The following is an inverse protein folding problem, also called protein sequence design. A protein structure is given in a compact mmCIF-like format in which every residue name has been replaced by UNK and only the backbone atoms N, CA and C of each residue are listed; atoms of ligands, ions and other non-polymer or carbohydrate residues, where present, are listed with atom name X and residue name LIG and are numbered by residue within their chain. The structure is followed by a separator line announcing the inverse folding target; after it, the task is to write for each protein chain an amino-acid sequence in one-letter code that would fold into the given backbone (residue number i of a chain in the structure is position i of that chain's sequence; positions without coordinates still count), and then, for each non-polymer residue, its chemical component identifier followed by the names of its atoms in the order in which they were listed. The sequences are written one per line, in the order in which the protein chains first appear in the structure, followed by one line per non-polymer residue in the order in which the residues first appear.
data_IF_243966431988
#
_entry.id   IF_243966431988
#
_cell.length_a   1.000
_cell.length_b   1.000
_cell.length_c   1.000
_cell.angle_alpha   90.00
_cell.angle_beta   90.00
_cell.angle_gamma   90.00
#
_symmetry.space_group_name_H-M   'P 1'
#
loop_
_entity.id
_entity.type
_entity.pdbx_description
1 polymer ?
#
# COMPACT_ATOMS: atom_id res chain seq x y z
N UNK A 1 -7.33 -3.82 -12.70
CA UNK A 1 -7.64 -2.72 -12.30
C UNK A 1 -8.93 -2.96 -11.58
N UNK A 2 -9.54 -2.10 -11.13
CA UNK A 2 -10.69 -1.97 -10.57
C UNK A 2 -11.68 -2.38 -10.95
N UNK A 3 -11.76 -1.45 -12.56
CA UNK A 3 -13.08 -1.69 -13.38
C UNK A 3 -13.11 -3.77 -14.18
N UNK A 4 -11.66 -4.26 -14.21
CA UNK A 4 -12.07 -5.58 -14.48
C UNK A 4 -12.63 -6.56 -12.87
N UNK A 5 -12.32 -5.56 -12.05
CA UNK A 5 -12.61 -6.36 -10.96
C UNK A 5 -13.98 -6.18 -10.84
N UNK A 6 -14.62 -5.21 -11.15
CA UNK A 6 -16.39 -4.82 -11.11
C UNK A 6 -16.76 -6.06 -11.94
N UNK A 7 -16.37 -5.88 -13.14
CA UNK A 7 -17.18 -6.53 -14.16
C UNK A 7 -16.91 -8.29 -13.84
N UNK A 8 -15.99 -8.47 -13.31
CA UNK A 8 -16.18 -10.03 -12.68
C UNK A 8 -17.12 -10.27 -11.26
N UNK A 9 -16.90 -9.55 -10.70
CA UNK A 9 -17.77 -9.49 -9.57
C UNK A 9 -19.34 -9.56 -9.46
N UNK A 10 -19.70 -8.57 -10.28
CA UNK A 10 -21.27 -8.57 -10.89
C UNK A 10 -22.13 -9.83 -11.52
N UNK A 11 -20.67 -11.03 -11.51
CA UNK A 11 -21.17 -11.88 -12.19
C UNK A 11 -21.30 -12.92 -10.91
N UNK A 12 -20.29 -12.65 -10.27
CA UNK A 12 -19.91 -14.04 -9.43
C UNK A 12 -21.57 -14.22 -8.41
N UNK A 13 -22.65 -13.74 -8.76
CA UNK A 13 -24.51 -14.38 -7.61
C UNK A 13 -24.91 -14.97 -9.07
N UNK A 14 -24.64 -14.46 -10.25
CA UNK A 14 -25.26 -15.77 -11.64
C UNK A 14 -24.33 -16.76 -11.62
N UNK A 15 -23.14 -17.39 -11.03
CA UNK A 15 -22.68 -18.27 -11.25
C UNK A 15 -22.74 -19.25 -9.65
N UNK A 16 -23.88 -18.81 -9.27
CA UNK A 16 -24.25 -19.46 -7.80
C UNK A 16 -23.18 -19.14 -6.48
N UNK A 17 -22.53 -17.57 -6.44
CA UNK A 17 -21.66 -18.14 -5.40
C UNK A 17 -21.96 -17.50 -4.32
N UNK A 18 -22.53 -18.13 -3.00
CA UNK A 18 -23.00 -17.20 -2.16
C UNK A 18 -22.30 -16.57 -1.79
N UNK A 19 -21.92 -15.47 -1.67
CA UNK A 19 -21.56 -14.09 -1.22
C UNK A 19 -21.41 -14.04 0.01
N UNK A 20 -22.60 -14.58 1.06
CA UNK A 20 -22.25 -14.56 2.25
C UNK A 20 -21.69 -15.46 3.42
N UNK A 21 -21.09 -16.44 2.29
CA UNK A 21 -20.14 -17.60 2.69
C UNK A 21 -18.50 -17.88 2.06
N UNK A 22 -18.13 -16.60 1.50
CA UNK A 22 -16.97 -16.52 0.69
C UNK A 22 -16.25 -15.21 1.31
N UNK A 23 -15.13 -14.81 1.90
CA UNK A 23 -14.61 -13.95 1.86
C UNK A 23 -13.62 -13.57 1.01
N UNK A 24 -14.04 -12.35 -0.04
CA UNK A 24 -12.91 -12.12 -1.23
C UNK A 24 -11.83 -11.40 -0.89
N UNK A 25 -11.04 -11.68 -1.22
CA UNK A 25 -9.30 -11.17 -0.99
C UNK A 25 -8.54 -10.45 -2.09
N UNK A 26 -8.43 -9.21 -2.02
CA UNK A 26 -7.62 -8.66 -2.94
C UNK A 26 -6.47 -7.84 -2.67
N UNK A 27 -5.66 -7.12 -3.70
CA UNK A 27 -4.30 -6.32 -3.25
C UNK A 27 -4.61 -5.06 -3.66
N UNK A 28 -3.82 -4.33 -3.18
CA UNK A 28 -3.46 -2.62 -3.39
C UNK A 28 -4.31 -2.33 -4.14
N UNK A 29 -4.16 -3.09 -5.47
CA UNK A 29 -5.16 -2.69 -7.02
C UNK A 29 -6.37 -2.82 -7.16
N UNK A 30 -6.77 -2.80 -5.45
CA UNK A 30 -8.66 -2.74 -4.72
C UNK A 30 -8.58 -1.23 -4.13
N UNK A 31 -7.90 -0.63 -4.29
CA UNK A 31 -8.17 0.82 -3.85
C UNK A 31 -8.02 1.70 -5.16
N UNK A 32 -9.05 1.98 -5.79
CA UNK A 32 -9.54 2.42 -6.67
C UNK A 32 -11.20 3.33 -6.55
N UNK A 33 -11.81 3.99 -6.36
CA UNK A 33 -12.52 5.39 -6.17
C UNK A 33 -13.74 4.44 -7.16
N UNK A 34 -14.85 4.20 -6.08
CA UNK A 34 -16.40 4.18 -6.62
C UNK A 34 -16.19 2.62 -6.24
N UNK A 35 -14.84 1.14 -5.95
CA UNK A 35 -15.50 0.12 -5.57
C UNK A 35 -16.44 -0.90 -4.56
N UNK A 36 -16.72 0.42 -3.72
CA UNK A 36 -18.14 0.01 -2.64
C UNK A 36 -19.09 0.01 -3.32
N UNK A 37 -19.40 1.09 -4.50
CA UNK A 37 -20.68 0.72 -5.33
C UNK A 37 -21.34 -0.20 -5.92
N UNK A 38 -20.50 -1.59 -6.27
CA UNK A 38 -20.65 -2.47 -6.05
C UNK A 38 -20.81 -3.62 -5.22
N UNK A 39 -22.25 -4.32 -4.61
CA UNK A 39 -22.63 -4.60 -3.74
C UNK A 39 -21.43 -5.62 -3.47
N UNK A 40 -21.54 -6.43 -4.63
CA UNK A 40 -20.29 -8.37 -4.57
C UNK A 40 -19.33 -7.74 -3.43
N UNK A 41 -19.02 -7.05 -3.80
CA UNK A 41 -17.29 -6.81 -3.12
C UNK A 41 -17.50 -5.53 -1.92
N UNK A 42 -18.44 -5.29 -1.34
CA UNK A 42 -18.70 -5.46 0.10
C UNK A 42 -18.27 -6.37 0.96
N UNK A 43 -17.85 -5.94 1.91
CA UNK A 43 -16.82 -6.73 2.82
C UNK A 43 -15.74 -7.18 2.65
N UNK A 44 -15.32 -7.36 1.33
CA UNK A 44 -13.98 -7.82 0.84
C UNK A 44 -12.93 -7.05 1.47
N UNK A 45 -11.88 -8.03 1.61
CA UNK A 45 -10.53 -7.39 2.51
C UNK A 45 -9.78 -7.00 1.55
N UNK A 46 -8.50 -6.08 1.13
CA UNK A 46 -7.12 -6.02 0.81
C UNK A 46 -6.34 -5.41 1.47
N UNK A 47 -5.34 -6.09 1.02
CA UNK A 47 -3.84 -5.48 1.55
C UNK A 47 -3.39 -4.21 0.96
N UNK A 48 -3.04 -2.98 1.68
CA UNK A 48 -2.59 -1.71 1.11
C UNK A 48 -1.52 -0.85 1.82
N UNK A 49 -0.95 0.18 1.53
CA UNK A 49 -0.06 0.69 2.44
C UNK A 49 -1.14 1.64 3.50
N UNK A 50 -0.30 2.12 4.32
CA UNK A 50 -0.83 2.66 5.70
C UNK A 50 -1.65 3.65 5.41
N UNK A 51 -2.52 4.55 5.83
CA UNK A 51 -3.38 5.82 5.53
C UNK A 51 -2.34 6.64 6.11
N UNK A 52 -2.50 8.20 5.45
CA UNK A 52 -2.16 9.50 6.06
C UNK A 52 -0.62 9.87 5.16
N UNK A 53 0.42 9.05 5.81
CA UNK A 53 1.58 9.70 4.51
C UNK A 53 1.28 9.41 3.34
N UNK A 54 0.78 8.14 2.91
CA UNK A 54 0.20 8.02 1.51
C UNK A 54 -0.68 9.15 0.98
N UNK A 55 -2.07 9.51 1.41
CA UNK A 55 -2.72 10.67 1.19
C UNK A 55 -2.11 11.86 1.04
N UNK A 56 -1.05 12.51 1.58
CA UNK A 56 -0.81 13.40 2.17
C UNK A 56 0.34 13.44 0.50
N UNK A 57 0.97 12.69 -0.13
CA UNK A 57 1.83 12.15 -0.78
C UNK A 57 1.00 12.30 -2.33
N UNK A 58 -0.23 11.78 -2.11
CA UNK A 58 -1.10 11.73 -3.42
C UNK A 58 -1.35 13.29 -3.41
N UNK A 59 -1.80 14.25 -2.14
CA UNK A 59 -2.66 15.41 -2.28
C UNK A 59 -1.59 16.47 -3.19
N UNK A 60 -0.11 16.10 -2.62
CA UNK A 60 1.29 17.04 -2.84
C UNK A 60 1.57 16.78 -4.56
N UNK A 61 1.73 15.25 -4.94
CA UNK A 61 1.78 14.89 -6.32
C UNK A 61 0.50 15.26 -6.79
N UNK A 62 -0.48 15.59 -6.61
CA UNK A 62 -1.77 15.97 -7.95
C UNK A 62 -1.48 17.30 -7.95
N UNK A 63 -1.47 18.50 -6.58
CA UNK A 63 -1.31 19.30 -7.01
C UNK A 63 -0.11 20.09 -7.71
N UNK A 64 1.20 19.62 -7.34
CA UNK A 64 2.51 19.64 -8.27
C UNK A 64 2.39 19.11 -9.69
N UNK A 65 1.67 18.16 -10.30
CA UNK A 65 0.97 17.57 -11.55
C UNK A 65 -0.31 17.51 -12.43
N UNK A 66 -1.53 17.75 -11.42
CA UNK A 66 -2.94 18.10 -11.73
C UNK A 66 -3.35 16.73 -12.45
N UNK A 67 -2.52 15.78 -11.69
CA UNK A 67 -3.09 14.09 -11.68
C UNK A 67 -2.97 13.41 -10.37
N UNK A 68 -3.94 12.15 -10.43
CA UNK A 68 -2.97 11.87 -9.30
C UNK A 68 -1.69 10.92 -9.74
N UNK A 69 -0.71 10.23 -8.71
CA UNK A 69 0.35 9.60 -9.33
C UNK A 69 -0.15 8.35 -9.62
N UNK A 70 1.07 7.79 -10.41
CA UNK A 70 0.53 6.19 -10.67
C UNK A 70 1.09 5.60 -9.68
N UNK A 71 0.23 4.25 -9.68
CA UNK A 71 1.21 3.47 -8.66
C UNK A 71 2.57 3.47 -8.02
N UNK A 72 3.60 3.49 -9.05
CA UNK A 72 4.85 2.74 -9.14
C UNK A 72 5.14 4.07 -8.30
N UNK A 73 5.13 5.74 -8.37
CA UNK A 73 5.20 6.75 -8.14
C UNK A 73 5.81 6.92 -6.42
N UNK A 74 4.86 6.31 -5.73
CA UNK A 74 5.16 6.67 -4.55
C UNK A 74 6.28 5.72 -4.00
N UNK A 75 6.58 4.62 -4.60
CA UNK A 75 7.77 3.61 -4.71
C UNK A 75 9.39 4.43 -4.96
N UNK A 76 9.10 4.79 -5.91
CA UNK A 76 10.37 5.91 -6.86
C UNK A 76 11.00 7.18 -5.25
N UNK A 77 9.36 7.62 -5.23
CA UNK A 77 9.72 8.37 -4.22
C UNK A 77 10.48 8.22 -2.90
N UNK A 78 10.21 7.41 -2.47
CA UNK A 78 10.54 6.48 -1.29
C UNK A 78 11.98 6.26 -1.44
N UNK A 79 12.54 5.68 -2.68
CA UNK A 79 14.00 5.37 -3.16
C UNK A 79 14.59 6.50 -2.89
N UNK A 80 14.40 7.41 -3.61
CA UNK A 80 15.04 8.64 -4.08
C UNK A 80 15.01 9.26 -2.62
N UNK A 81 14.24 9.19 -1.45
CA UNK A 81 14.15 10.12 -0.37
C UNK A 81 15.22 9.41 0.61
N UNK A 82 15.45 8.08 0.64
CA UNK A 82 16.40 7.20 1.37
C UNK A 82 17.79 7.74 0.61
N UNK A 83 18.02 7.28 -0.65
CA UNK A 83 19.46 7.17 -0.96
C UNK A 83 19.50 9.25 -0.54
N UNK A 84 18.82 10.18 -0.77
CA UNK A 84 19.14 11.73 -0.40
C UNK A 84 19.48 11.60 1.41
N UNK A 85 18.84 10.68 2.20
CA UNK A 85 19.07 10.61 3.61
C UNK A 85 20.28 10.08 3.83
N UNK A 86 20.33 8.95 3.16
CA UNK A 86 21.74 7.94 3.05
C UNK A 86 23.04 8.80 2.70
N UNK A 87 23.08 9.48 1.70
CA UNK A 87 24.13 10.34 1.71
C UNK A 87 24.91 11.89 2.06
N UNK A 88 23.41 12.37 3.08
CA UNK A 88 23.52 13.42 4.01
C UNK A 88 24.25 12.91 5.30
N UNK A 89 23.71 11.26 5.58
CA UNK A 89 23.91 10.73 7.19
C UNK A 89 25.11 10.21 6.75
N UNK A 90 25.85 10.04 5.93
CA UNK A 90 27.20 8.93 5.80
C UNK A 90 28.45 9.40 6.58
N UNK A 91 28.58 8.67 8.03
CA UNK A 91 29.79 8.74 8.47
C UNK A 91 30.81 7.97 7.39
N UNK A 92 31.98 8.97 7.40
CA UNK A 92 32.87 8.42 5.98
C UNK A 92 33.76 6.80 6.87
N UNK A 93 33.23 6.25 7.99
CA UNK A 93 33.48 4.93 8.36
C UNK A 93 32.07 4.25 8.27
N UNK A 94 31.20 3.85 7.59
CA UNK A 94 29.95 3.35 7.32
C UNK A 94 29.64 2.80 5.90
N UNK A 95 30.09 1.24 5.94
CA UNK A 95 29.55 0.90 4.50
C UNK A 95 28.00 1.53 4.14
N UNK A 96 27.70 1.62 3.03
CA UNK A 96 26.24 1.60 2.59
C UNK A 96 25.57 0.52 2.97
N UNK A 97 25.68 -0.83 2.51
CA UNK A 97 25.13 -2.14 2.58
C UNK A 97 24.69 -1.76 4.21
N UNK A 98 25.50 -1.37 5.44
CA UNK A 98 25.46 -1.89 6.81
C UNK A 98 23.97 -0.73 7.03
N UNK A 99 24.31 0.20 6.33
CA UNK A 99 22.99 1.50 6.46
C UNK A 99 21.84 0.73 5.94
N UNK A 100 21.83 0.04 4.82
CA UNK A 100 20.44 -0.49 3.95
C UNK A 100 19.94 -1.66 4.85
N UNK A 101 20.60 -2.13 5.54
CA UNK A 101 20.49 -3.20 6.53
C UNK A 101 20.32 -3.24 7.93
N UNK A 102 19.56 -1.83 8.09
CA UNK A 102 19.57 -1.66 9.53
C UNK A 102 17.88 -2.26 9.88
N UNK A 103 17.73 -3.15 10.81
CA UNK A 103 16.87 -3.50 11.77
C UNK A 103 15.43 -2.82 11.44
N UNK A 104 15.77 -1.50 12.19
CA UNK A 104 14.49 -0.14 12.22
C UNK A 104 13.83 -0.20 11.37
N UNK A 105 14.76 -0.29 9.95
CA UNK A 105 14.21 0.07 8.67
C UNK A 105 14.20 1.89 8.30
N UNK A 106 13.08 1.89 7.37
CA UNK A 106 13.09 3.71 6.55
C UNK A 106 11.22 3.39 6.62
N UNK A 107 11.13 4.92 7.41
CA UNK A 107 9.91 5.61 6.85
C UNK A 107 9.65 6.21 5.73
N UNK A 108 8.78 5.34 5.13
CA UNK A 108 7.98 5.78 3.26
C UNK A 108 6.77 6.57 3.32
N UNK A 109 6.56 7.14 2.47
CA UNK A 109 5.45 7.23 2.37
C UNK A 109 4.42 6.08 1.97
N UNK A 110 4.36 5.02 1.95
CA UNK A 110 3.54 3.68 1.92
C UNK A 110 3.54 2.93 3.37
N UNK A 111 4.42 3.63 3.95
CA UNK A 111 4.60 3.55 5.50
C UNK A 111 5.95 2.41 6.03
N UNK A 112 6.47 1.94 6.90
CA UNK A 112 7.57 1.40 7.68
C UNK A 112 8.03 0.40 5.81
N UNK A 113 9.77 0.42 5.89
CA UNK A 113 10.08 -0.86 5.01
C UNK A 113 11.42 -1.11 5.25
N UNK A 114 12.00 -1.97 5.35
CA UNK A 114 13.41 -2.97 5.48
C UNK A 114 13.64 -3.73 4.34
N UNK A 115 15.38 -3.86 3.97
CA UNK A 115 16.07 -4.94 2.97
C UNK A 115 16.87 -5.48 4.07
N UNK A 116 16.37 -7.40 3.37
CA UNK A 116 17.07 -8.01 3.63
C UNK A 116 18.32 -8.30 3.27
N UNK A 117 18.93 -9.34 3.72
CA UNK A 117 20.50 -9.55 3.41
C UNK A 117 19.90 -10.54 1.96
N UNK A 118 18.64 -10.97 1.50
CA UNK A 118 18.31 -11.88 0.26
C UNK A 118 18.14 -10.58 -1.04
N UNK A 119 18.24 -9.61 -0.50
CA UNK A 119 17.60 -8.53 -1.57
C UNK A 119 16.32 -8.12 -1.33
N UNK A 120 15.24 -8.90 -0.71
CA UNK A 120 13.92 -8.52 -0.11
C UNK A 120 13.71 -7.12 0.32
N UNK A 121 12.40 -6.74 0.04
CA UNK A 121 11.60 -5.91 0.91
C UNK A 121 10.57 -6.42 2.03
N UNK A 122 11.01 -6.17 3.15
CA UNK A 122 9.55 -6.11 4.53
C UNK A 122 8.56 -5.17 4.23
N UNK A 123 7.29 -4.57 4.11
CA UNK A 123 6.72 -3.89 4.03
C UNK A 123 5.64 -3.92 4.74
N UNK A 124 4.93 -3.96 6.15
CA UNK A 124 3.94 -4.20 6.68
C UNK A 124 2.87 -3.29 5.81
N UNK A 125 1.67 -3.93 5.44
CA UNK A 125 0.61 -2.98 4.94
C UNK A 125 -0.78 -3.14 6.12
N UNK A 126 -1.49 -2.30 6.26
CA UNK A 126 -3.13 -2.74 6.54
C UNK A 126 -4.03 -3.26 5.76
N UNK A 127 -4.55 -3.67 6.51
CA UNK A 127 -5.97 -4.80 6.04
C UNK A 127 -7.11 -3.87 5.97
N UNK A 128 -7.72 -3.55 4.59
CA UNK A 128 -8.88 -3.29 4.52
C UNK A 128 -9.67 -4.00 3.82
N UNK A 129 -11.28 -3.24 4.78
CA UNK A 129 -12.25 -3.28 3.93
C UNK A 129 -13.10 -2.45 3.35
N UNK A 130 -13.58 -3.01 2.32
CA UNK A 130 -14.61 -2.70 1.19
C UNK A 130 -16.23 -1.99 2.00
N UNK A 131 -16.37 -1.11 2.07
CA UNK A 131 -17.85 -0.26 2.46
C UNK A 131 -18.18 0.49 1.46
N UNK A 132 -19.60 0.77 1.51
CA UNK A 132 -20.34 1.61 0.61
C UNK A 132 -20.21 2.57 0.51
N UNK A 133 -19.26 2.94 1.40
CA UNK A 133 -18.33 4.75 2.01
C UNK A 133 -17.38 4.72 0.84
N UNK A 134 -16.44 3.93 1.05
CA UNK A 134 -15.02 3.37 0.73
C UNK A 134 -14.47 2.21 1.08
N UNK A 135 -13.42 3.03 2.22
CA UNK A 135 -12.68 1.54 2.82
C UNK A 135 -12.20 1.72 4.24
N UNK A 136 -12.51 1.13 5.10
CA UNK A 136 -12.14 0.85 6.69
C UNK A 136 -10.98 -0.07 7.01
N UNK A 137 -10.27 0.71 7.57
CA UNK A 137 -8.68 -0.11 7.85
C UNK A 137 -9.64 -0.88 9.14
N UNK A 138 -9.16 -2.03 9.05
CA UNK A 138 -9.56 -3.53 10.24
C UNK A 138 -8.03 -4.21 10.64
N UNK A 139 -7.33 -4.30 10.04
CA UNK A 139 -5.87 -4.27 10.52
C UNK A 139 -5.21 -3.25 10.53
N UNK A 140 -4.83 -2.70 11.30
CA UNK A 140 -3.41 -1.14 10.85
C UNK A 140 -1.93 -1.57 10.55
N UNK A 141 -1.42 -1.39 9.74
CA UNK A 141 0.10 -1.54 8.88
C UNK A 141 0.62 -1.16 10.80
N UNK A 142 2.26 -1.90 10.95
CA UNK A 142 2.67 -1.99 11.90
C UNK A 142 3.93 -0.75 11.78
N UNK A 143 4.02 0.38 12.74
CA UNK A 143 4.69 1.35 12.69
C UNK A 143 5.89 1.00 12.38
N UNK A 144 6.37 -0.05 13.81
CA UNK A 144 8.01 -0.67 13.96
C UNK A 144 8.06 -1.59 13.74
N UNK A 145 9.40 -2.15 13.32
CA UNK A 145 9.61 -3.84 13.03
C UNK A 145 9.64 -3.95 14.41
N UNK A 146 9.19 -5.49 14.65
CA UNK A 146 9.68 -6.28 16.06
C UNK A 146 11.16 -6.12 15.69
N UNK A 147 11.82 -5.93 17.13
CA UNK A 147 13.30 -6.43 17.58
C UNK A 147 13.56 -7.82 17.25
#
# INVERSE_FOLDING_TARGET
GGDQLRGIATRLPYYDVNMASVQLLGTALWRSQGLGDEPALRGGWFAGPAPGNFERFNQNYQTAFGSPPPFRAALAYDAISLVGKLLAGLPSSYGINDLLLDDAGFHGVQGIFRFRKSGRTDRPLAVYEVTRKGFKVIDPALQRFPH
#
